data_IF_269553102386
#
_entry.id   IF_269553102386
#
_cell.length_a   1.000
_cell.length_b   1.000
_cell.length_c   1.000
_cell.angle_alpha   90.00
_cell.angle_beta   90.00
_cell.angle_gamma   90.00
#
_symmetry.space_group_name_H-M   'P 1'
#
loop_
_entity.id
_entity.type
_entity.pdbx_description
1 polymer ?
#
# COMPACT_ATOMS: atom_id res chain seq x y z
N UNK A 1 5.48 -16.61 -0.11
CA UNK A 1 6.19 -15.84 -0.32
C UNK A 1 7.70 -15.70 -0.12
N UNK A 2 8.34 -15.42 -1.47
CA UNK A 2 9.88 -15.48 -1.61
C UNK A 2 10.39 -13.98 -1.27
N UNK A 3 9.76 -12.89 -1.21
CA UNK A 3 10.21 -11.48 -1.13
C UNK A 3 9.67 -10.92 -0.47
N UNK A 4 8.28 -10.62 -0.55
CA UNK A 4 7.76 -10.06 0.52
C UNK A 4 7.78 -10.29 2.14
N UNK A 5 7.87 -11.49 1.87
CA UNK A 5 8.19 -12.03 3.64
C UNK A 5 9.38 -11.39 4.27
N UNK A 6 10.33 -10.96 3.23
CA UNK A 6 11.65 -10.70 4.23
C UNK A 6 11.55 -9.23 4.06
N UNK A 7 10.38 -8.29 3.94
CA UNK A 7 10.19 -7.11 4.01
C UNK A 7 10.30 -6.69 5.66
N UNK A 8 11.08 -5.56 6.47
CA UNK A 8 10.45 -5.51 7.36
C UNK A 8 9.53 -4.80 8.23
N UNK A 9 8.59 -4.96 9.64
CA UNK A 9 7.94 -3.40 9.31
C UNK A 9 7.52 -2.33 9.23
N UNK A 10 9.51 -1.87 9.23
CA UNK A 10 9.10 -0.33 8.41
C UNK A 10 9.21 -0.03 7.31
N UNK A 11 10.06 -1.45 6.39
CA UNK A 11 9.61 -1.44 4.70
C UNK A 11 7.89 -1.21 4.40
N UNK A 12 7.77 -2.35 5.03
CA UNK A 12 5.87 -2.23 5.05
C UNK A 12 5.34 -1.35 5.13
N UNK A 13 5.69 -0.50 6.11
CA UNK A 13 5.09 1.17 6.57
C UNK A 13 5.76 2.35 5.52
N UNK A 14 6.90 1.45 4.75
CA UNK A 14 7.41 2.75 3.89
C UNK A 14 6.47 2.35 2.44
N UNK A 15 6.23 1.03 2.03
CA UNK A 15 5.34 0.86 1.49
C UNK A 15 3.97 1.09 1.23
N UNK A 16 3.02 1.16 2.42
CA UNK A 16 2.20 1.73 2.84
C UNK A 16 1.56 3.25 2.60
N UNK A 17 2.56 3.93 3.23
CA UNK A 17 3.03 5.21 2.59
C UNK A 17 2.66 5.55 1.21
N UNK A 18 3.50 4.40 0.33
CA UNK A 18 3.56 4.96 -1.26
C UNK A 18 2.11 4.88 -1.46
N UNK A 19 1.13 3.49 -0.84
CA UNK A 19 0.24 3.22 -1.55
C UNK A 19 -1.07 4.49 -1.53
N UNK A 20 -0.82 5.05 -0.39
CA UNK A 20 -2.22 5.62 -0.18
C UNK A 20 -1.80 7.59 -0.08
N UNK A 21 -3.00 7.90 0.12
CA UNK A 21 -2.63 9.54 -0.50
C UNK A 21 -1.95 10.34 0.30
N UNK A 22 -1.13 11.22 -0.54
CA UNK A 22 0.42 11.89 0.13
C UNK A 22 -0.15 13.29 1.03
N UNK A 23 -1.68 12.99 1.17
CA UNK A 23 -2.06 13.72 2.02
C UNK A 23 -2.69 13.25 3.29
N UNK A 24 -2.53 11.48 3.30
CA UNK A 24 -3.23 11.58 4.39
C UNK A 24 -2.66 11.35 5.73
N UNK A 25 -3.11 11.12 7.22
CA UNK A 25 -2.73 11.11 8.32
C UNK A 25 -2.93 9.77 8.92
N UNK A 26 -1.48 8.76 9.23
CA UNK A 26 -1.74 7.22 9.42
C UNK A 26 -2.18 7.47 10.80
N UNK A 27 -3.18 7.10 11.28
CA UNK A 27 -3.79 6.96 12.91
C UNK A 27 -3.14 5.26 13.31
N UNK A 28 -3.37 4.44 11.98
CA UNK A 28 -3.17 3.34 13.08
C UNK A 28 -2.76 1.98 11.38
N UNK A 29 -1.75 1.19 11.65
CA UNK A 29 -1.72 0.23 10.92
C UNK A 29 -1.29 -1.07 11.42
N UNK A 30 -2.25 -1.99 11.14
CA UNK A 30 -1.72 -3.47 11.43
C UNK A 30 -0.96 -4.04 10.58
N UNK A 31 -0.43 -4.62 10.81
CA UNK A 31 0.89 -5.37 9.48
C UNK A 31 0.11 -7.42 10.03
N UNK A 32 -0.32 -7.96 9.32
CA UNK A 32 -0.57 -9.59 9.44
C UNK A 32 -0.03 -10.05 8.36
N UNK A 33 0.87 -11.17 8.43
CA UNK A 33 2.01 -12.15 7.80
C UNK A 33 0.65 -13.19 7.70
N UNK A 34 0.77 -13.96 6.45
CA UNK A 34 0.43 -15.41 6.16
C UNK A 34 1.29 -16.43 5.23
N UNK A 35 0.92 -17.54 4.95
CA UNK A 35 1.76 -17.72 4.08
C UNK A 35 1.91 -17.64 2.59
N UNK A 36 0.90 -17.18 2.18
CA UNK A 36 0.35 -16.42 0.78
C UNK A 36 0.61 -14.95 0.62
N UNK A 37 0.16 -13.82 1.79
CA UNK A 37 0.29 -12.71 1.44
C UNK A 37 0.93 -11.63 2.67
N UNK A 38 0.71 -10.59 2.88
CA UNK A 38 0.68 -9.90 3.77
C UNK A 38 -0.14 -8.43 3.74
N UNK A 39 -1.09 -8.86 4.30
CA UNK A 39 -2.10 -7.44 5.04
C UNK A 39 -1.40 -6.38 5.81
N UNK A 40 -1.77 -5.16 4.58
CA UNK A 40 -1.53 -4.09 5.82
C UNK A 40 -3.12 -3.38 5.89
N UNK A 41 -3.72 -3.33 7.35
CA UNK A 41 -4.83 -3.23 7.61
C UNK A 41 -4.83 -1.37 7.83
N UNK A 42 -5.04 -0.84 7.58
CA UNK A 42 -4.63 0.61 8.29
C UNK A 42 -6.06 1.75 8.20
N UNK A 43 -5.62 3.09 8.92
CA UNK A 43 -6.71 3.71 9.32
C UNK A 43 -6.09 5.12 9.26
N UNK A 44 -6.90 5.62 8.23
CA UNK A 44 -6.23 7.19 7.48
C UNK A 44 -7.34 8.02 8.08
N UNK A 45 -6.67 9.33 8.07
CA UNK A 45 -7.52 10.09 8.47
C UNK A 45 -7.02 11.38 6.87
N UNK A 46 -7.99 11.54 6.01
CA UNK A 46 -7.72 12.49 5.19
C UNK A 46 -9.02 13.94 5.10
N UNK A 47 -8.67 14.97 4.20
CA UNK A 47 -9.67 15.60 4.27
C UNK A 47 -10.72 15.34 3.05
N UNK A 48 -11.87 16.03 4.51
CA UNK A 48 -13.33 15.98 4.19
C UNK A 48 -13.55 16.30 2.61
N UNK A 49 -14.46 15.61 2.10
CA UNK A 49 -14.67 16.59 0.67
C UNK A 49 -16.07 16.71 0.59
N UNK A 50 -17.34 16.47 1.07
CA UNK A 50 -18.35 16.68 1.22
C UNK A 50 -18.61 18.42 1.57
N UNK A 51 -19.44 18.88 0.54
CA UNK A 51 -19.51 20.46 0.75
C UNK A 51 -20.55 20.99 1.97
N UNK A 52 -21.19 19.98 2.05
CA UNK A 52 -22.24 20.72 3.37
C UNK A 52 -20.93 20.61 4.69
N UNK A 53 -20.26 19.41 5.17
CA UNK A 53 -19.46 19.28 5.98
C UNK A 53 -18.72 20.83 5.94
N UNK A 54 -18.13 20.62 4.37
CA UNK A 54 -17.16 21.81 4.60
C UNK A 54 -17.84 23.04 4.60
N UNK A 55 -18.75 23.74 4.31
CA UNK A 55 -19.66 24.67 5.13
C UNK A 55 -19.04 25.23 6.44
N UNK A 56 -19.50 23.93 7.10
CA UNK A 56 -19.33 23.92 9.18
C UNK A 56 -17.83 24.24 9.22
N UNK A 57 -16.85 23.35 8.94
CA UNK A 57 -15.80 23.41 8.92
C UNK A 57 -15.12 23.08 7.66
N UNK A 58 -14.18 24.49 7.30
CA UNK A 58 -13.48 24.11 6.11
C UNK A 58 -12.15 23.20 6.55
N UNK A 59 -11.94 22.71 7.55
CA UNK A 59 -10.76 21.75 7.80
C UNK A 59 -10.67 20.80 8.29
N UNK A 60 -12.57 20.16 8.29
CA UNK A 60 -12.74 19.35 8.52
C UNK A 60 -12.16 18.03 7.86
N UNK A 61 -12.13 16.57 8.44
CA UNK A 61 -11.34 15.66 7.99
C UNK A 61 -12.15 14.30 8.36
N UNK A 62 -12.11 13.16 7.56
CA UNK A 62 -12.44 12.16 7.81
C UNK A 62 -11.22 11.14 8.21
N UNK A 63 -12.25 9.67 8.82
CA UNK A 63 -11.18 8.58 9.25
C UNK A 63 -11.61 8.04 8.37
N UNK A 64 -10.99 6.62 7.50
CA UNK A 64 -11.47 5.66 6.68
C UNK A 64 -10.92 4.73 6.67
N UNK A 65 -10.88 3.73 6.49
CA UNK A 65 -9.96 2.24 6.01
C UNK A 65 -9.62 2.55 4.86
N UNK A 66 -8.15 2.21 5.31
CA UNK A 66 -6.90 2.16 3.63
C UNK A 66 -6.50 0.61 3.75
N UNK A 67 -7.06 -0.12 3.01
CA UNK A 67 -6.42 -1.77 3.15
C UNK A 67 -5.78 -1.97 1.91
N UNK A 68 -4.46 -3.14 1.73
CA UNK A 68 -3.88 -3.25 1.11
C UNK A 68 -3.61 -4.96 1.46
N UNK A 69 -3.34 -5.74 0.36
CA UNK A 69 -2.42 -7.01 0.66
C UNK A 69 -1.72 -7.22 -0.18
N UNK A 70 -0.43 -7.46 0.04
CA UNK A 70 0.43 -7.62 -1.08
C UNK A 70 1.30 -8.88 -1.09
N UNK A 71 1.88 -9.36 -2.10
CA UNK A 71 2.44 -10.71 -2.72
C UNK A 71 4.05 -10.36 -3.18
N UNK A 72 4.29 -11.35 -3.57
CA UNK A 72 5.34 -11.26 -4.37
C UNK A 72 5.54 -10.48 -5.57
N UNK A 73 3.94 -10.38 -6.38
CA UNK A 73 4.24 -9.54 -7.35
C UNK A 73 2.96 -8.92 -8.07
N UNK A 74 2.35 -8.11 -6.58
CA UNK A 74 1.24 -7.60 -6.91
C UNK A 74 0.63 -7.35 -5.72
N UNK A 75 -0.21 -6.04 -5.44
CA UNK A 75 -0.66 -5.20 -4.61
C UNK A 75 -2.35 -5.22 -5.03
N UNK A 76 -2.79 -5.87 -4.05
CA UNK A 76 -4.71 -6.02 -4.10
C UNK A 76 -4.62 -5.04 -3.16
N UNK A 77 -6.18 -3.76 -3.60
CA UNK A 77 -6.52 -2.95 -3.18
C UNK A 77 -8.05 -2.95 -2.58
N UNK A 78 -8.25 -2.22 -1.35
CA UNK A 78 -9.72 -2.72 -0.58
C UNK A 78 -10.82 -1.83 -1.00
N UNK A 79 -10.34 -0.73 -0.79
CA UNK A 79 -11.09 0.51 -0.13
C UNK A 79 -10.44 1.71 -1.05
N UNK A 80 -9.56 2.11 -1.46
CA UNK A 80 -9.58 3.28 -2.78
C UNK A 80 -9.50 2.57 -4.38
N UNK A 81 -9.77 3.88 -5.58
CA UNK A 81 -9.72 3.19 -6.35
C UNK A 81 -8.29 3.88 -7.13
N UNK A 82 -7.31 2.35 -7.24
CA UNK A 82 -5.82 2.56 -8.11
C UNK A 82 -5.68 1.39 -7.67
N UNK A 83 -4.23 1.86 -9.08
CA UNK A 83 -3.21 0.28 -9.23
C UNK A 83 -1.83 0.88 -8.25
N UNK A 84 -1.69 0.21 -6.97
CA UNK A 84 -0.47 0.20 -6.57
C UNK A 84 0.89 -0.44 -7.19
N UNK A 85 0.30 -1.72 -7.92
CA UNK A 85 1.20 -2.62 -8.16
C UNK A 85 2.80 -2.32 -9.00
N UNK A 86 2.18 -1.31 -9.53
CA UNK A 86 3.62 -0.66 -11.05
C UNK A 86 4.53 -0.25 -10.06
N UNK A 87 4.30 0.70 -8.61
CA UNK A 87 5.01 1.22 -8.19
C UNK A 87 5.44 0.45 -6.76
N UNK A 88 5.24 -0.60 -6.60
CA UNK A 88 5.31 -1.95 -5.42
C UNK A 88 6.11 -2.23 -6.46
N UNK A 89 6.42 -2.90 -7.48
CA UNK A 89 7.25 -3.34 -8.59
C UNK A 89 8.52 -2.75 -8.62
N UNK A 90 8.07 -1.39 -8.89
CA UNK A 90 9.50 -0.54 -8.91
C UNK A 90 10.25 -0.58 -7.40
N UNK A 91 9.28 -0.79 -6.74
CA UNK A 91 10.16 -0.62 -4.97
C UNK A 91 10.48 -2.04 -5.13
N UNK A 92 10.45 -3.05 -5.02
CA UNK A 92 10.31 -4.23 -4.97
C UNK A 92 12.15 -4.46 -5.63
N UNK A 93 12.14 -4.18 -6.87
CA UNK A 93 13.02 -3.83 -7.63
C UNK A 93 13.84 -3.20 -7.24
N UNK A 94 14.08 -1.92 -6.52
CA UNK A 94 15.08 -1.31 -6.08
C UNK A 94 15.65 -2.09 -4.88
N UNK A 95 14.87 -2.98 -4.03
CA UNK A 95 15.31 -3.40 -3.42
C UNK A 95 15.70 -5.25 -3.16
N UNK A 96 15.41 -5.86 -4.40
CA UNK A 96 16.04 -7.38 -4.56
C UNK A 96 16.89 -7.31 -5.85
N UNK A 97 16.60 -6.35 -6.61
CA UNK A 97 17.60 -5.94 -7.74
C UNK A 97 16.98 -7.00 -8.81
N UNK A 98 18.04 -7.84 -9.89
CA UNK A 98 17.86 -8.28 -11.15
C UNK A 98 17.55 -10.21 -10.62
N UNK A 99 17.67 -10.72 -9.24
CA UNK A 99 16.99 -11.82 -8.77
C UNK A 99 15.38 -11.60 -8.83
N UNK A 100 14.85 -10.47 -8.29
CA UNK A 100 13.83 -10.38 -8.45
C UNK A 100 13.15 -10.07 -9.77
N UNK A 101 13.68 -9.22 -10.73
CA UNK A 101 13.35 -8.90 -11.89
C UNK A 101 13.18 -9.88 -12.92
N UNK A 102 14.10 -11.12 -12.94
CA UNK A 102 14.15 -12.33 -13.93
C UNK A 102 13.06 -13.37 -13.40
N UNK A 103 12.39 -13.17 -11.93
CA UNK A 103 11.65 -14.07 -11.79
C UNK A 103 10.52 -13.41 -11.57
N UNK A 104 9.76 -11.99 -11.13
CA UNK A 104 8.43 -11.57 -11.15
C UNK A 104 8.44 -10.39 -12.45
N UNK A 105 9.41 -10.32 -13.16
CA UNK A 105 9.35 -8.84 -14.21
C UNK A 105 8.73 -9.48 -15.28
N UNK A 106 9.73 -10.31 -15.66
CA UNK A 106 10.41 -10.60 -17.39
C UNK A 106 9.28 -11.60 -17.96
N UNK A 107 8.66 -12.61 -17.28
CA UNK A 107 8.28 -13.58 -17.31
C UNK A 107 7.47 -13.26 -18.46
N UNK A 108 6.77 -12.35 -19.46
CA UNK A 108 6.02 -12.29 -20.25
C UNK A 108 6.58 -12.37 -21.60
N UNK A 109 7.98 -12.31 -21.30
CA UNK A 109 9.05 -12.43 -22.56
C UNK A 109 9.79 -14.30 -22.85
N UNK A 110 8.81 -15.34 -22.55
CA UNK A 110 9.41 -16.16 -23.37
C UNK A 110 8.14 -17.42 -23.99
#
# INVERSE_FOLDING_TARGET
MKYANKLTDDELKELYRLFTDSDATIKNLTITRDEYSISLEGYIEIPEFEEELLKEDPNATIVVDDDYEITDYDVKVYHHSGDCTLDYRKWMYKKFGDEYAREYLFQNYL
#
